data_IF_902822628574
#
_entry.id   IF_902822628574
#
_cell.length_a   1.000
_cell.length_b   1.000
_cell.length_c   1.000
_cell.angle_alpha   90.00
_cell.angle_beta   90.00
_cell.angle_gamma   90.00
#
_symmetry.space_group_name_H-M   'P 1'
#
loop_
_entity.id
_entity.type
_entity.pdbx_description
1 polymer ?
#
# COMPACT_ATOMS: atom_id res chain seq x y z
N UNK A 1 -16.83 20.72 -23.76
CA UNK A 1 -18.02 20.11 -23.51
C UNK A 1 -17.86 19.45 -22.10
N UNK A 2 -17.25 20.37 -21.06
CA UNK A 2 -17.54 19.53 -19.72
C UNK A 2 -18.84 20.27 -19.17
N UNK A 3 -19.22 19.11 -18.46
CA UNK A 3 -20.57 19.18 -17.94
C UNK A 3 -20.80 19.72 -16.28
N UNK A 4 -19.76 19.28 -15.21
CA UNK A 4 -19.63 19.40 -14.47
C UNK A 4 -17.85 19.88 -14.21
N UNK A 5 -17.88 20.54 -13.09
CA UNK A 5 -16.82 21.38 -12.65
C UNK A 5 -16.69 20.44 -11.15
N UNK A 6 -15.42 19.91 -10.57
CA UNK A 6 -15.21 19.67 -8.85
C UNK A 6 -14.39 21.30 -8.77
N UNK A 7 -14.92 21.89 -8.00
CA UNK A 7 -14.46 23.66 -7.79
C UNK A 7 -15.66 24.07 -7.99
N UNK A 8 -15.36 25.44 -7.69
CA UNK A 8 -16.44 26.78 -7.47
C UNK A 8 -16.27 27.69 -8.68
N UNK A 9 -15.42 27.06 -9.77
CA UNK A 9 -15.06 28.28 -11.09
C UNK A 9 -16.83 28.82 -12.01
N UNK A 10 -17.78 27.53 -12.13
CA UNK A 10 -18.37 27.73 -13.02
C UNK A 10 -19.77 28.34 -12.26
N UNK A 11 -19.99 27.67 -10.88
CA UNK A 11 -20.28 28.33 -10.29
C UNK A 11 -20.32 30.12 -9.62
N UNK A 12 -19.18 30.36 -10.13
CA UNK A 12 -18.87 32.13 -9.75
C UNK A 12 -18.52 32.97 -10.82
N UNK A 13 -18.58 32.07 -12.03
CA UNK A 13 -18.51 32.94 -13.27
C UNK A 13 -19.65 32.35 -14.51
N UNK A 14 -19.95 31.41 -14.36
CA UNK A 14 -20.91 31.02 -15.37
C UNK A 14 -22.19 32.26 -15.46
N UNK A 15 -22.41 32.48 -14.76
CA UNK A 15 -23.63 33.84 -14.97
C UNK A 15 -22.83 34.53 -16.19
N UNK A 16 -21.58 35.08 -15.50
CA UNK A 16 -21.56 36.14 -15.91
C UNK A 16 -20.72 36.11 -17.49
N UNK A 17 -20.55 34.66 -17.92
CA UNK A 17 -20.06 34.19 -19.15
C UNK A 17 -21.30 34.50 -20.16
N UNK A 18 -22.62 34.17 -19.56
CA UNK A 18 -23.53 33.84 -20.34
C UNK A 18 -23.96 35.25 -20.63
N UNK A 19 -24.05 36.47 -19.70
CA UNK A 19 -24.48 37.54 -19.92
C UNK A 19 -23.51 38.44 -20.78
N UNK A 20 -22.38 37.84 -20.80
CA UNK A 20 -21.27 38.73 -21.93
C UNK A 20 -21.52 37.91 -22.98
N UNK A 21 -22.55 36.88 -23.32
CA UNK A 21 -22.35 36.41 -24.39
C UNK A 21 -21.19 35.51 -24.99
N UNK A 22 -19.93 35.24 -24.01
CA UNK A 22 -19.37 34.50 -24.29
C UNK A 22 -19.62 32.68 -24.04
N UNK A 23 -20.55 32.32 -23.71
CA UNK A 23 -21.82 31.02 -23.98
C UNK A 23 -22.69 31.05 -23.64
N UNK A 24 -23.59 30.28 -24.92
CA UNK A 24 -24.58 30.38 -24.55
C UNK A 24 -25.47 29.94 -23.62
N UNK A 25 -26.42 30.18 -23.15
CA UNK A 25 -27.13 29.62 -22.22
C UNK A 25 -27.77 28.31 -22.05
N UNK A 26 -27.50 28.02 -23.95
CA UNK A 26 -28.22 25.98 -23.78
C UNK A 26 -27.08 25.53 -24.01
N UNK A 27 -25.13 25.87 -24.04
CA UNK A 27 -24.95 25.11 -23.15
C UNK A 27 -24.53 24.56 -21.85
N UNK A 28 -25.28 25.48 -20.62
CA UNK A 28 -25.33 25.33 -19.59
C UNK A 28 -26.49 24.11 -19.04
N UNK A 29 -27.36 24.28 -20.53
CA UNK A 29 -28.91 23.43 -19.88
C UNK A 29 -28.44 22.10 -20.55
N UNK A 30 -27.53 22.11 -21.93
CA UNK A 30 -27.09 20.52 -22.37
C UNK A 30 -26.17 20.03 -20.80
N UNK A 31 -25.54 20.78 -20.40
CA UNK A 31 -24.80 20.12 -19.01
C UNK A 31 -25.93 19.71 -18.41
N UNK A 32 -26.45 20.24 -17.73
CA UNK A 32 -27.39 19.97 -16.37
C UNK A 32 -28.65 18.70 -17.21
N UNK A 33 -29.04 18.95 -18.07
CA UNK A 33 -29.82 17.71 -19.12
C UNK A 33 -29.00 16.63 -19.02
N UNK A 34 -27.47 16.78 -19.29
CA UNK A 34 -26.98 15.29 -18.95
C UNK A 34 -26.74 15.11 -17.41
N UNK A 35 -25.99 16.45 -16.90
CA UNK A 35 -26.18 15.05 -15.31
C UNK A 35 -27.33 14.69 -14.59
N UNK A 36 -28.79 15.64 -14.94
CA UNK A 36 -30.08 14.90 -14.27
C UNK A 36 -30.12 13.57 -15.28
N UNK A 37 -29.79 13.50 -16.50
CA UNK A 37 -30.36 12.33 -17.22
C UNK A 37 -29.23 11.09 -16.49
N UNK A 38 -28.20 11.25 -15.69
CA UNK A 38 -27.88 9.93 -15.36
C UNK A 38 -28.49 9.63 -13.33
N UNK A 39 -28.41 11.03 -13.05
CA UNK A 39 -29.46 10.93 -11.78
C UNK A 39 -30.96 10.28 -11.86
N UNK A 40 -31.26 10.49 -13.03
CA UNK A 40 -33.11 9.83 -13.04
C UNK A 40 -32.57 8.47 -13.61
N UNK A 41 -31.62 8.35 -14.39
CA UNK A 41 -31.31 6.92 -14.61
C UNK A 41 -30.71 5.72 -13.18
N UNK A 42 -30.46 6.71 -12.37
CA UNK A 42 -29.94 6.11 -11.23
C UNK A 42 -31.27 6.07 -10.16
N UNK A 43 -32.20 6.50 -10.50
CA UNK A 43 -33.59 6.26 -9.97
C UNK A 43 -33.25 7.25 -8.95
N UNK A 44 -32.71 8.46 -8.70
CA UNK A 44 -32.29 9.45 -7.75
C UNK A 44 -34.03 9.92 -7.37
N UNK A 45 -35.03 9.87 -7.84
CA UNK A 45 -36.02 10.86 -8.32
C UNK A 45 -37.24 9.60 -8.48
N UNK A 46 -37.54 8.64 -8.44
CA UNK A 46 -38.12 7.11 -8.31
C UNK A 46 -38.54 6.98 -6.99
N UNK A 47 -38.98 8.05 -5.98
CA UNK A 47 -39.60 7.86 -4.65
C UNK A 47 -38.51 7.20 -3.57
N UNK A 48 -39.24 6.28 -2.90
CA UNK A 48 -38.33 5.59 -1.79
C UNK A 48 -36.83 5.32 -2.22
N UNK A 49 -35.78 5.27 -2.04
CA UNK A 49 -34.30 4.63 -2.13
C UNK A 49 -34.36 3.45 -1.75
N UNK A 50 -34.79 3.17 -0.86
CA UNK A 50 -34.96 1.19 0.19
C UNK A 50 -35.69 0.53 -0.94
N UNK A 51 -36.78 1.02 -1.85
CA UNK A 51 -37.55 0.12 -2.36
C UNK A 51 -37.33 -0.17 -3.91
N UNK A 52 -35.81 0.56 -4.08
CA UNK A 52 -35.50 0.72 -5.61
C UNK A 52 -34.30 -0.15 -5.64
N UNK A 53 -33.63 -0.75 -7.19
CA UNK A 53 -32.87 -1.62 -7.26
C UNK A 53 -31.65 -1.83 -6.65
N UNK A 54 -31.06 -0.46 -5.98
CA UNK A 54 -29.84 -0.74 -5.24
C UNK A 54 -30.06 -0.24 -3.36
N UNK A 55 -31.47 -0.56 -3.24
CA UNK A 55 -32.08 -0.17 -1.92
C UNK A 55 -32.03 -1.57 -0.37
N UNK A 56 -31.87 -2.39 -1.06
CA UNK A 56 -31.21 -3.43 -0.52
C UNK A 56 -30.11 -3.57 0.19
N UNK A 57 -29.16 -3.06 -0.44
CA UNK A 57 -27.48 -2.50 -0.10
C UNK A 57 -27.37 -2.07 1.56
N UNK A 58 -27.13 -2.56 2.19
CA UNK A 58 -27.45 -2.10 3.52
C UNK A 58 -25.87 -2.12 4.18
N UNK A 59 -25.51 -1.70 5.46
CA UNK A 59 -24.01 -1.21 6.26
C UNK A 59 -23.68 -2.77 6.14
N UNK A 60 -24.25 -3.60 6.60
CA UNK A 60 -23.96 -4.94 6.71
C UNK A 60 -22.84 -5.88 5.55
N UNK A 61 -23.19 -5.55 4.56
CA UNK A 61 -23.00 -5.75 3.60
C UNK A 61 -21.02 -5.05 3.60
N UNK A 62 -21.17 -3.73 4.47
CA UNK A 62 -20.01 -3.53 4.58
C UNK A 62 -18.78 -4.05 5.51
N UNK A 63 -17.97 -4.18 4.87
CA UNK A 63 -16.84 -5.01 5.96
C UNK A 63 -17.07 -6.82 6.28
N UNK A 64 -18.32 -7.09 4.87
CA UNK A 64 -18.54 -8.40 4.96
C UNK A 64 -17.13 -9.40 4.93
N UNK A 65 -17.42 -10.70 5.07
CA UNK A 65 -16.40 -12.02 5.10
C UNK A 65 -16.13 -12.07 3.92
N UNK A 66 -16.91 -11.77 2.61
CA UNK A 66 -16.63 -12.17 1.34
C UNK A 66 -15.80 -11.02 0.87
N UNK A 67 -16.21 -9.38 1.31
CA UNK A 67 -15.00 -8.37 0.99
C UNK A 67 -14.29 -8.42 1.78
N UNK A 68 -13.86 -9.15 2.31
CA UNK A 68 -12.41 -8.87 3.23
C UNK A 68 -11.45 -9.83 2.36
N UNK A 69 -11.74 -10.83 2.06
CA UNK A 69 -11.74 -11.97 1.59
C UNK A 69 -11.12 -11.64 0.10
N UNK A 70 -11.76 -10.73 -0.68
CA UNK A 70 -11.61 -10.20 -1.95
C UNK A 70 -10.41 -9.40 -1.81
N UNK A 71 -10.10 -8.78 -0.59
CA UNK A 71 -9.31 -7.68 -0.66
C UNK A 71 -8.07 -8.60 0.10
N UNK A 72 -8.10 -9.86 0.44
CA UNK A 72 -6.86 -10.38 0.70
C UNK A 72 -6.91 -11.25 -0.29
N UNK A 73 -7.43 -12.04 -1.16
CA UNK A 73 -7.29 -12.02 -2.58
C UNK A 73 -6.40 -11.57 -3.55
N UNK A 74 -6.92 -10.53 -3.81
CA UNK A 74 -6.30 -9.21 -4.31
C UNK A 74 -4.60 -8.80 -4.25
N UNK A 75 -4.47 -8.76 -2.30
CA UNK A 75 -3.18 -8.53 -1.97
C UNK A 75 -2.27 -9.74 -2.54
N UNK A 76 -3.05 -11.02 -2.24
CA UNK A 76 -1.82 -12.37 -2.70
C UNK A 76 -1.59 -12.88 -4.06
N UNK A 77 -2.29 -11.82 -5.05
CA UNK A 77 -2.16 -12.15 -6.09
C UNK A 77 -1.46 -11.11 -6.69
N UNK A 78 -1.06 -9.71 -6.05
CA UNK A 78 -0.75 -8.62 -6.55
C UNK A 78 0.85 -8.47 -5.86
N UNK A 79 1.12 -9.20 -5.07
CA UNK A 79 2.50 -8.96 -4.72
C UNK A 79 3.37 -10.02 -5.55
N UNK A 80 4.74 -9.39 -6.25
CA UNK A 80 5.30 -9.71 -7.28
C UNK A 80 6.75 -10.45 -6.41
N UNK A 81 7.35 -11.74 -6.51
CA UNK A 81 8.52 -12.24 -6.46
C UNK A 81 9.24 -12.19 -7.48
N UNK A 82 10.03 -11.09 -6.57
CA UNK A 82 11.26 -10.43 -7.90
C UNK A 82 12.74 -11.45 -8.14
N UNK A 83 13.47 -12.03 -6.37
CA UNK A 83 14.29 -12.91 -6.64
C UNK A 83 13.93 -14.16 -5.62
N UNK A 84 14.84 -14.54 -5.79
CA UNK A 84 14.52 -16.03 -4.67
C UNK A 84 15.30 -17.29 -5.13
N UNK A 85 16.77 -16.71 -4.42
CA UNK A 85 18.18 -17.56 -4.40
C UNK A 85 17.91 -17.96 -3.03
N UNK A 86 19.21 -19.31 -3.10
CA UNK A 86 19.30 -20.19 -2.24
C UNK A 86 18.18 -20.97 -1.17
N UNK A 87 16.98 -20.74 -2.45
CA UNK A 87 15.76 -21.09 -1.50
C UNK A 87 15.64 -20.76 -0.02
N UNK A 88 15.55 -19.46 -0.04
CA UNK A 88 15.05 -18.95 1.19
C UNK A 88 13.71 -18.94 1.22
N UNK A 89 12.81 -18.31 -0.17
CA UNK A 89 11.61 -19.05 0.47
C UNK A 89 10.90 -19.80 -0.09
N UNK A 90 9.90 -20.73 0.17
CA UNK A 90 9.52 -19.99 1.49
C UNK A 90 9.52 -20.58 2.67
N UNK A 91 10.00 -19.45 3.78
CA UNK A 91 10.41 -20.03 5.28
C UNK A 91 9.46 -21.28 5.65
N UNK A 92 10.20 -22.01 6.53
CA UNK A 92 9.68 -23.37 7.39
C UNK A 92 8.82 -22.52 8.48
N UNK A 93 7.38 -23.08 8.48
CA UNK A 93 6.38 -23.07 9.27
C UNK A 93 6.80 -23.34 10.88
N UNK A 94 7.94 -23.80 11.09
CA UNK A 94 8.57 -23.87 12.81
C UNK A 94 9.67 -22.89 12.88
N UNK A 95 9.76 -21.80 12.08
CA UNK A 95 10.84 -20.82 12.51
C UNK A 95 10.60 -20.57 13.44
N UNK A 96 11.80 -20.21 14.79
CA UNK A 96 11.89 -20.47 15.96
C UNK A 96 12.39 -18.99 16.03
N UNK A 97 13.08 -17.89 15.29
CA UNK A 97 13.32 -16.68 15.18
C UNK A 97 13.04 -16.36 13.82
N UNK A 98 12.42 -14.78 13.93
CA UNK A 98 12.57 -13.83 13.10
C UNK A 98 12.35 -12.15 13.82
N UNK A 99 13.55 -11.57 12.91
CA UNK A 99 13.61 -9.81 12.86
C UNK A 99 12.63 -9.46 11.83
N UNK A 100 11.76 -8.63 11.84
CA UNK A 100 11.54 -7.81 11.07
C UNK A 100 11.20 -6.12 11.47
N UNK A 101 12.07 -6.01 10.21
CA UNK A 101 13.40 -4.54 10.61
C UNK A 101 13.14 -3.64 9.28
N UNK A 102 12.65 -1.87 9.61
CA UNK A 102 12.59 -1.39 8.52
C UNK A 102 10.91 -0.31 9.00
N UNK A 103 11.09 0.96 8.02
CA UNK A 103 10.24 1.90 8.34
C UNK A 103 8.81 1.72 8.16
N UNK A 104 8.72 0.47 7.03
CA UNK A 104 7.68 -0.15 6.41
C UNK A 104 6.77 -1.26 7.47
N UNK A 105 7.38 -1.43 8.62
CA UNK A 105 7.11 -2.69 8.77
C UNK A 105 5.88 -2.91 9.92
N UNK A 106 6.38 -1.81 10.35
CA UNK A 106 4.98 -1.54 11.64
C UNK A 106 4.09 -0.23 11.62
N UNK A 107 4.16 0.32 9.92
CA UNK A 107 3.27 1.59 10.00
C UNK A 107 2.32 1.42 10.37
N UNK A 108 1.16 2.80 10.67
CA UNK A 108 0.22 3.20 10.61
C UNK A 108 -0.16 2.57 8.70
N UNK A 109 -1.96 2.91 8.48
CA UNK A 109 -2.58 3.06 7.40
C UNK A 109 -1.87 3.39 5.88
N UNK A 110 -0.93 4.21 6.46
CA UNK A 110 -0.35 5.71 5.05
C UNK A 110 0.66 4.39 4.10
N UNK A 111 0.97 3.13 5.11
CA UNK A 111 1.85 2.54 4.03
C UNK A 111 1.74 1.76 3.23
N UNK A 112 0.22 0.82 4.46
CA UNK A 112 -0.50 -0.76 3.03
C UNK A 112 -1.51 0.26 2.28
N UNK A 113 -1.98 1.04 2.73
CA UNK A 113 -3.49 1.56 2.11
C UNK A 113 -2.95 2.55 0.67
N UNK A 114 -1.59 3.10 0.75
CA UNK A 114 -1.77 4.40 -0.46
C UNK A 114 -2.44 5.51 -0.24
N UNK A 115 -3.13 5.84 -0.93
CA UNK A 115 -3.88 7.16 -1.03
C UNK A 115 -5.12 6.72 -1.20
N UNK A 116 -6.53 7.90 -0.97
CA UNK A 116 -7.33 8.01 -2.03
C UNK A 116 -8.46 6.78 -1.01
N UNK A 117 -8.12 6.45 0.40
CA UNK A 117 -8.58 5.82 0.90
C UNK A 117 -9.40 5.88 2.20
N UNK A 118 -10.53 5.21 2.63
CA UNK A 118 -11.44 5.56 3.82
C UNK A 118 -10.72 4.63 4.73
N UNK A 119 -11.79 4.63 6.03
CA UNK A 119 -11.32 3.89 6.99
C UNK A 119 -11.36 2.41 6.60
N UNK A 120 -10.31 1.50 7.16
CA UNK A 120 -10.29 -0.13 6.93
C UNK A 120 -10.98 -0.29 7.84
N UNK A 121 -11.65 -1.52 7.66
CA UNK A 121 -12.79 -2.75 8.37
C UNK A 121 -11.65 -3.25 8.89
N UNK A 122 -10.62 -3.62 8.75
CA UNK A 122 -9.40 -4.71 9.41
C UNK A 122 -8.23 -4.29 9.15
N UNK A 123 -7.41 -3.31 9.75
CA UNK A 123 -6.14 -3.34 8.97
C UNK A 123 -5.06 -3.99 9.68
N UNK A 124 -4.36 -4.75 9.19
CA UNK A 124 -3.08 -5.76 9.75
C UNK A 124 -2.00 -5.35 8.85
N UNK A 125 -1.36 -4.90 9.68
CA UNK A 125 0.29 -4.24 9.40
C UNK A 125 1.47 -5.57 9.17
N UNK A 126 2.38 -5.46 8.50
CA UNK A 126 3.20 -6.23 8.08
C UNK A 126 4.06 -6.81 9.33
N UNK A 127 4.21 -6.54 10.34
CA UNK A 127 4.85 -6.92 11.79
C UNK A 127 3.02 -7.82 12.09
N UNK A 128 2.71 -7.35 11.94
CA UNK A 128 1.04 -8.25 12.93
C UNK A 128 0.53 -9.19 12.00
N UNK A 129 1.02 -9.35 11.09
CA UNK A 129 0.65 -10.62 9.37
C UNK A 129 1.63 -11.78 10.11
N UNK A 130 2.72 -11.17 10.74
CA UNK A 130 3.75 -12.24 11.09
C UNK A 130 3.57 -12.98 12.29
N UNK A 131 2.92 -12.18 13.62
CA UNK A 131 3.00 -12.94 14.44
C UNK A 131 2.20 -14.35 14.71
N UNK A 132 1.51 -14.72 13.38
CA UNK A 132 0.53 -16.09 13.59
C UNK A 132 1.62 -17.08 13.20
N UNK A 133 3.15 -16.85 12.74
CA UNK A 133 3.83 -17.31 11.64
C UNK A 133 5.09 -17.70 12.88
N UNK A 134 5.82 -16.59 13.56
CA UNK A 134 6.50 -17.21 14.41
C UNK A 134 6.43 -16.70 15.88
N UNK A 135 7.24 -17.61 16.86
CA UNK A 135 7.34 -17.70 18.36
C UNK A 135 7.85 -16.52 18.77
N UNK A 136 8.75 -15.86 18.01
CA UNK A 136 9.83 -15.33 18.55
C UNK A 136 9.91 -14.19 17.47
N UNK A 137 9.26 -12.96 17.22
CA UNK A 137 9.27 -12.07 16.46
C UNK A 137 10.33 -10.78 17.09
N UNK A 138 10.96 -10.54 17.01
CA UNK A 138 11.73 -9.34 17.45
C UNK A 138 11.95 -8.18 15.85
N UNK A 139 10.88 -7.51 16.33
CA UNK A 139 10.62 -5.94 15.39
C UNK A 139 11.71 -4.94 16.04
N UNK A 140 12.44 -4.25 14.83
CA UNK A 140 13.12 -2.48 14.85
C UNK A 140 12.42 -2.17 13.65
N UNK A 141 12.43 -0.85 14.10
CA UNK A 141 12.20 0.37 12.63
C UNK A 141 13.14 0.74 11.84
N UNK A 142 14.80 0.57 12.50
CA UNK A 142 15.33 0.62 10.94
C UNK A 142 15.86 2.36 11.41
N UNK A 143 14.57 3.12 10.48
CA UNK A 143 14.57 4.15 10.23
C UNK A 143 13.71 5.19 11.55
N UNK A 144 14.09 5.93 12.24
CA UNK A 144 13.60 6.33 13.31
C UNK A 144 12.36 7.28 13.03
N UNK A 145 12.88 8.03 11.66
CA UNK A 145 12.10 8.76 10.63
C UNK A 145 11.07 8.80 9.52
N UNK A 146 10.61 7.54 9.36
CA UNK A 146 10.20 6.75 9.07
C UNK A 146 10.82 6.48 7.32
N UNK A 147 10.24 6.66 6.46
CA UNK A 147 10.43 6.58 4.81
C UNK A 147 11.50 7.29 4.64
N UNK A 148 11.48 8.51 5.13
CA UNK A 148 12.46 9.59 4.54
C UNK A 148 13.90 9.08 5.00
N UNK A 149 14.42 7.95 6.28
CA UNK A 149 15.19 7.88 6.49
C UNK A 149 16.13 8.32 6.62
N UNK A 150 16.27 9.58 7.45
CA UNK A 150 16.97 10.62 7.27
C UNK A 150 18.15 10.29 8.35
N UNK A 151 17.84 9.38 9.63
CA UNK A 151 18.22 9.16 10.78
C UNK A 151 17.68 7.19 10.60
N UNK A 152 18.88 6.46 10.26
CA UNK A 152 19.26 5.23 10.25
C UNK A 152 19.70 4.62 11.57
N UNK A 153 19.15 3.99 12.56
CA UNK A 153 19.56 3.20 13.73
C UNK A 153 20.20 1.79 13.13
N UNK A 154 20.97 1.83 12.55
CA UNK A 154 22.02 0.77 11.94
C UNK A 154 22.41 0.03 12.66
N UNK A 155 23.54 0.56 13.76
CA UNK A 155 24.07 -0.65 14.60
C UNK A 155 23.05 -1.45 15.39
N UNK A 156 21.79 -0.84 16.27
CA UNK A 156 20.66 -1.44 16.76
C UNK A 156 20.26 -2.89 15.78
N UNK A 157 19.82 -2.22 14.48
CA UNK A 157 18.80 -2.96 13.87
C UNK A 157 20.10 -4.09 13.61
N UNK A 158 21.25 -4.07 13.20
CA UNK A 158 22.23 -5.41 13.05
C UNK A 158 22.53 -5.61 13.88
N UNK A 159 22.52 -5.54 15.49
CA UNK A 159 22.52 -6.37 16.62
C UNK A 159 21.44 -7.02 16.79
N UNK A 160 19.96 -6.49 16.20
CA UNK A 160 19.13 -7.35 16.70
C UNK A 160 19.01 -8.23 15.52
N UNK A 161 19.53 -8.26 13.90
CA UNK A 161 20.02 -9.37 12.83
C UNK A 161 20.71 -10.93 13.46
N UNK A 162 21.86 -10.08 14.11
CA UNK A 162 22.35 -10.98 14.55
C UNK A 162 21.91 -12.20 15.61
N UNK A 163 21.29 -11.97 16.48
CA UNK A 163 20.42 -12.94 17.13
C UNK A 163 19.53 -13.34 16.64
N UNK A 164 18.56 -13.34 15.61
CA UNK A 164 17.71 -14.21 15.12
C UNK A 164 18.15 -15.35 14.00
N UNK A 165 17.45 -15.70 13.31
CA UNK A 165 17.52 -16.35 12.19
C UNK A 165 16.95 -15.92 10.81
N UNK A 166 16.08 -15.38 10.87
CA UNK A 166 15.59 -15.54 9.58
C UNK A 166 15.42 -13.62 9.99
N UNK A 167 15.51 -12.93 9.07
CA UNK A 167 15.43 -11.53 8.78
C UNK A 167 14.90 -10.83 7.71
N UNK A 168 13.73 -10.49 7.59
CA UNK A 168 12.44 -9.96 6.70
C UNK A 168 12.60 -7.82 6.94
N UNK A 169 13.12 -7.27 5.86
CA UNK A 169 13.27 -6.08 5.53
C UNK A 169 12.10 -5.26 4.85
N UNK A 170 11.71 -4.27 5.75
CA UNK A 170 10.72 -3.92 4.93
C UNK A 170 10.44 -2.63 5.02
N UNK A 171 10.91 -2.41 3.30
CA UNK A 171 11.31 -0.76 3.08
C UNK A 171 10.45 -0.57 1.88
N UNK A 172 11.02 0.89 1.22
CA UNK A 172 10.32 1.73 -0.14
C UNK A 172 10.01 3.26 0.73
N UNK A 173 8.99 3.19 0.14
CA UNK A 173 8.43 4.68 0.30
C UNK A 173 6.59 4.37 0.89
N UNK A 174 6.38 5.97 0.84
CA UNK A 174 4.62 5.75 1.64
C UNK A 174 4.18 7.29 1.21
N UNK A 175 2.95 7.78 1.67
CA UNK A 175 2.86 8.93 1.30
C UNK A 175 3.08 10.11 1.77
N UNK A 176 4.65 10.19 2.51
CA UNK A 176 5.23 11.39 2.69
C UNK A 176 6.58 11.55 0.99
N UNK A 177 6.30 10.52 0.36
CA UNK A 177 7.34 10.26 -1.01
C UNK A 177 7.14 10.64 -2.08
N UNK A 178 5.43 9.84 -2.36
CA UNK A 178 4.88 9.75 -3.35
C UNK A 178 3.20 9.80 -3.44
N UNK A 179 2.58 11.29 -3.31
CA UNK A 179 1.60 11.61 -3.40
C UNK A 179 1.11 12.31 -4.72
N UNK A 180 -0.60 12.77 -4.76
CA UNK A 180 -1.08 13.61 -5.64
C UNK A 180 -0.35 15.12 -5.09
N UNK A 181 0.35 15.62 -6.12
CA UNK A 181 0.82 17.50 -6.29
C UNK A 181 2.38 16.61 -5.71
N UNK A 182 3.10 15.94 -5.17
CA UNK A 182 4.42 15.37 -5.10
C UNK A 182 4.79 14.34 -5.74
N UNK A 183 5.88 14.34 -6.78
CA UNK A 183 6.08 14.10 -7.74
C UNK A 183 8.29 14.17 -6.53
N UNK A 184 8.34 12.39 -6.90
CA UNK A 184 9.58 12.38 -6.89
C UNK A 184 10.42 12.87 -7.59
N UNK A 185 11.63 13.41 -6.48
CA UNK A 185 13.01 14.29 -7.58
C UNK A 185 13.73 12.58 -8.16
N UNK A 186 13.76 11.43 -7.57
CA UNK A 186 14.34 10.46 -7.95
C UNK A 186 13.79 9.21 -7.77
N UNK A 187 14.24 8.17 -8.56
CA UNK A 187 13.99 6.47 -7.83
C UNK A 187 14.28 6.01 -7.05
N UNK A 188 15.53 6.18 -6.71
CA UNK A 188 15.85 5.97 -5.26
C UNK A 188 15.27 5.47 -4.33
N UNK A 189 16.11 4.70 -3.46
CA UNK A 189 15.19 4.32 -2.00
C UNK A 189 15.92 5.27 -1.04
N UNK A 190 14.75 6.25 -0.28
CA UNK A 190 15.21 7.46 0.09
C UNK A 190 16.26 7.33 1.45
N UNK A 191 16.61 8.31 1.60
CA UNK A 191 17.53 8.80 2.92
C UNK A 191 18.88 6.95 2.93
N UNK A 192 18.86 6.75 4.05
CA UNK A 192 19.81 5.69 4.58
C UNK A 192 18.98 4.07 4.12
N UNK A 193 17.76 3.62 3.63
CA UNK A 193 17.34 2.56 3.74
C UNK A 193 18.20 1.79 2.58
N UNK A 194 19.02 1.95 1.96
CA UNK A 194 20.17 1.50 1.27
C UNK A 194 20.90 0.85 2.21
N UNK A 195 21.80 1.68 2.87
CA UNK A 195 22.96 1.80 3.75
C UNK A 195 22.48 0.77 5.36
N UNK A 196 21.17 1.04 5.39
CA UNK A 196 20.66 0.03 6.29
C UNK A 196 20.43 -1.30 5.96
N UNK A 197 20.12 -1.61 4.56
CA UNK A 197 19.96 -2.92 4.00
C UNK A 197 21.08 -3.71 3.77
N UNK A 198 21.81 -3.13 3.01
CA UNK A 198 23.23 -3.65 3.12
C UNK A 198 23.91 -3.87 4.42
N UNK A 199 24.11 -3.04 5.44
CA UNK A 199 24.37 -3.67 6.34
C UNK A 199 24.14 -4.60 7.68
N UNK A 200 22.40 -4.50 7.36
CA UNK A 200 21.83 -5.72 8.28
C UNK A 200 21.88 -6.98 7.44
N UNK A 201 21.90 -6.99 5.66
CA UNK A 201 22.25 -7.84 5.33
C UNK A 201 23.32 -8.69 5.48
N UNK A 202 24.73 -7.88 5.40
CA UNK A 202 26.03 -8.17 5.39
C UNK A 202 25.91 -8.72 6.97
N UNK A 203 25.45 -8.63 8.25
CA UNK A 203 25.68 -8.92 9.40
C UNK A 203 24.27 -10.13 9.92
N UNK A 204 23.73 -11.03 9.07
CA UNK A 204 22.72 -11.63 9.19
C UNK A 204 23.20 -12.87 9.02
N UNK A 205 23.21 -13.57 9.71
CA UNK A 205 23.32 -15.55 10.05
C UNK A 205 22.85 -16.19 8.56
N UNK A 206 22.31 -15.55 7.49
CA UNK A 206 21.44 -16.02 6.46
C UNK A 206 21.48 -15.09 5.43
N UNK A 207 20.90 -15.48 4.15
CA UNK A 207 20.57 -14.28 3.01
C UNK A 207 19.18 -13.73 3.76
N UNK A 208 18.95 -12.79 3.62
CA UNK A 208 17.69 -12.04 4.07
C UNK A 208 16.90 -12.14 2.81
N UNK A 209 15.66 -11.45 3.86
CA UNK A 209 13.91 -10.91 2.56
C UNK A 209 14.03 -9.80 2.46
N UNK A 210 14.45 -9.39 1.66
CA UNK A 210 13.60 -8.00 1.38
C UNK A 210 12.18 -7.75 0.62
N UNK A 211 11.87 -6.75 1.29
CA UNK A 211 9.66 -6.36 0.84
C UNK A 211 9.65 -5.01 0.63
N UNK A 212 9.89 -4.70 -0.59
CA UNK A 212 9.09 -3.61 -1.22
C UNK A 212 8.19 -3.14 -0.71
N UNK A 213 7.51 -1.62 -0.19
CA UNK A 213 6.42 -1.65 -0.29
C UNK A 213 6.55 -0.25 -0.98
N UNK A 214 6.03 -0.03 -1.79
CA UNK A 214 5.68 1.47 -3.11
C UNK A 214 5.23 1.10 -4.03
N UNK A 215 4.51 2.26 -4.42
CA UNK A 215 3.51 2.33 -5.90
C UNK A 215 4.68 2.55 -7.04
N UNK A 216 5.14 3.70 -7.14
CA UNK A 216 6.50 4.06 -8.04
C UNK A 216 7.26 2.60 -7.76
N UNK A 217 8.36 3.01 -9.21
CA UNK A 217 9.62 1.98 -9.18
C UNK A 217 10.29 2.07 -8.14
N UNK A 218 11.30 1.60 -7.48
CA UNK A 218 12.23 1.96 -6.96
C UNK A 218 13.37 1.25 -7.52
N UNK A 219 15.03 1.94 -7.46
CA UNK A 219 15.95 1.08 -7.95
C UNK A 219 16.66 0.39 -6.85
N UNK A 220 17.01 -0.79 -6.82
CA UNK A 220 17.25 -1.71 -6.22
C UNK A 220 18.35 -2.79 -7.02
N UNK A 221 19.27 -2.27 -8.07
CA UNK A 221 20.10 -2.49 -9.00
C UNK A 221 21.13 -3.35 -7.74
N UNK A 222 21.88 -2.44 -5.94
CA UNK A 222 22.65 -3.18 -5.57
C UNK A 222 22.33 -4.60 -4.72
N UNK A 223 20.55 -4.47 -4.99
CA UNK A 223 20.22 -5.92 -3.88
C UNK A 223 20.10 -6.87 -5.07
N UNK A 224 19.79 -6.61 -6.73
CA UNK A 224 19.82 -7.55 -7.74
C UNK A 224 20.35 -8.77 -7.05
N UNK A 225 22.21 -8.79 -7.72
CA UNK A 225 23.13 -9.80 -7.37
C UNK A 225 23.78 -9.88 -6.15
N UNK A 226 23.75 -9.28 -4.50
CA UNK A 226 23.81 -9.29 -3.65
C UNK A 226 23.42 -10.90 -3.36
N UNK A 227 24.36 -11.83 -2.96
CA UNK A 227 23.73 -13.23 -2.58
C UNK A 227 23.37 -13.30 -0.83
N UNK A 228 23.69 -12.00 -0.01
CA UNK A 228 22.99 -11.86 1.31
C UNK A 228 21.98 -11.08 0.67
N UNK A 229 20.53 -10.91 -0.31
CA UNK A 229 20.03 -10.71 -0.36
C UNK A 229 19.18 -11.87 -0.98
N UNK A 230 18.87 -12.78 -0.30
CA UNK A 230 17.84 -14.09 -0.90
C UNK A 230 16.95 -13.87 -1.57
N UNK A 231 16.12 -13.50 -0.99
CA UNK A 231 14.26 -13.08 -1.81
C UNK A 231 14.58 -11.76 -1.59
N UNK A 232 13.51 -11.00 -2.75
CA UNK A 232 12.42 -10.10 -3.11
C UNK A 232 11.53 -10.27 -3.40
N UNK A 233 10.68 -9.19 -3.07
CA UNK A 233 9.17 -9.13 -3.00
C UNK A 233 8.96 -7.57 -3.08
N UNK A 234 7.96 -7.10 -3.89
CA UNK A 234 7.49 -6.14 -3.94
C UNK A 234 6.00 -6.72 -3.79
N UNK A 235 5.48 -6.12 -3.17
CA UNK A 235 3.93 -5.54 -2.43
C UNK A 235 3.08 -4.50 -2.52
N UNK A 236 3.50 -3.45 -3.42
CA UNK A 236 2.59 -2.01 -3.81
C UNK A 236 2.65 -1.55 -2.41
N UNK A 237 0.86 -1.23 -2.15
CA UNK A 237 0.32 -1.03 -1.20
C UNK A 237 -0.74 -2.14 -1.43
N UNK A 238 -0.33 -2.70 -0.37
CA UNK A 238 -1.26 -4.33 -0.51
C UNK A 238 -2.77 -4.24 0.46
N UNK A 239 -3.23 -3.37 0.61
CA UNK A 239 -4.60 -3.24 1.30
C UNK A 239 -4.56 -3.59 2.73
N UNK A 240 -5.75 -3.69 3.82
CA UNK A 240 -6.29 -3.65 5.02
C UNK A 240 -5.51 -5.25 5.19
N UNK A 241 -5.41 -5.78 4.51
CA UNK A 241 -4.96 -7.42 4.71
C UNK A 241 -3.56 -7.88 4.38
N UNK A 242 -3.22 -7.10 3.46
CA UNK A 242 -1.87 -6.59 3.04
C UNK A 242 -0.69 -7.70 3.48
N UNK A 243 -0.76 -7.03 5.22
CA UNK A 243 0.58 -7.75 6.30
C UNK A 243 0.04 -9.44 6.11
N UNK A 244 -1.20 -10.00 6.27
CA UNK A 244 -1.13 -11.23 6.23
C UNK A 244 -1.21 -12.00 4.84
N UNK A 245 -1.78 -11.02 3.59
CA UNK A 245 -0.89 -12.15 2.34
C UNK A 245 0.63 -11.85 2.60
N UNK A 246 1.33 -10.91 2.88
CA UNK A 246 2.52 -11.08 2.83
C UNK A 246 3.15 -12.20 3.60
N UNK A 247 2.75 -12.50 4.70
CA UNK A 247 2.88 -13.55 5.95
C UNK A 247 3.04 -15.25 5.08
N UNK A 248 1.72 -15.25 4.09
CA UNK A 248 1.26 -16.08 3.86
C UNK A 248 2.09 -16.50 2.56
N UNK A 249 2.50 -16.05 1.79
CA UNK A 249 3.52 -15.78 0.88
C UNK A 249 4.92 -16.06 1.56
N UNK A 250 5.48 -15.50 2.58
CA UNK A 250 6.50 -15.48 3.19
C UNK A 250 6.58 -17.12 3.63
N UNK A 251 5.47 -17.58 4.09
CA UNK A 251 5.65 -18.76 4.84
C UNK A 251 5.25 -19.66 3.75
N UNK A 252 4.54 -19.92 2.82
CA UNK A 252 4.42 -20.16 1.60
C UNK A 252 2.99 -21.06 1.81
N UNK A 253 1.53 -20.51 2.18
CA UNK A 253 0.62 -20.89 2.87
C UNK A 253 -0.19 -20.04 1.05
N UNK A 254 0.66 -19.33 0.11
CA UNK A 254 0.10 -18.98 -0.95
C UNK A 254 1.08 -18.70 -2.01
N UNK A 255 1.13 -18.95 -3.06
CA UNK A 255 2.32 -18.88 -4.06
C UNK A 255 1.96 -17.68 -4.74
N UNK A 256 3.01 -17.29 -4.87
CA UNK A 256 2.76 -15.67 -5.43
C UNK A 256 3.52 -15.50 -7.12
#
# INVERSE_FOLDING_TARGET
>A
GMDVECGDYFTNHSKSAVLQKKVPISHIDRALHNLFSIRIRLGLFDGNPTKLKYGSIGPNQVCSKQNLNLALEAARSGIVLLKNNAKILPLPKSTNSIAIIGPNANSSSKVVLGNYFGRPCNLVTIKQGFESYAKNIVYHYGCSDGTKCLNAEIEQAVEVAKKVDYVVLVMGLDQSQERESHDRDDLELPGKQQELIESVAKASKRPVILVLLCGGPVDISFAKFDDKIGGILWAGYPGELGGLALAQIVFGDYNP
#
